data_IF_275593502356
#
_entry.id   IF_275593502356
#
_cell.length_a   1.000
_cell.length_b   1.000
_cell.length_c   1.000
_cell.angle_alpha   90.00
_cell.angle_beta   90.00
_cell.angle_gamma   90.00
#
_symmetry.space_group_name_H-M   'P 1'
#
loop_
_entity.id
_entity.type
_entity.pdbx_description
1 polymer ?
#
# COMPACT_ATOMS: atom_id res chain seq x y z
N UNK A 1 54.45 26.16 -58.53
CA UNK A 1 55.69 25.90 -57.29
C UNK A 1 55.34 27.46 -56.71
N UNK A 2 54.28 27.50 -55.63
CA UNK A 2 54.28 28.00 -54.99
C UNK A 2 52.86 27.92 -53.73
N UNK A 3 53.38 27.01 -52.79
CA UNK A 3 52.50 26.73 -51.82
C UNK A 3 51.73 27.91 -51.52
N UNK A 4 50.13 27.41 -51.22
CA UNK A 4 49.19 27.67 -50.32
C UNK A 4 48.48 26.71 -49.93
N UNK A 5 49.34 26.00 -48.80
CA UNK A 5 48.76 25.23 -47.89
C UNK A 5 48.18 26.18 -46.48
N UNK A 6 46.87 26.83 -46.61
CA UNK A 6 46.39 26.78 -45.28
C UNK A 6 46.35 25.82 -44.55
N UNK A 7 47.12 26.54 -43.40
CA UNK A 7 46.96 25.36 -42.02
C UNK A 7 45.89 25.39 -41.80
N UNK A 8 44.52 24.88 -41.94
CA UNK A 8 43.48 24.27 -40.91
C UNK A 8 44.41 23.82 -40.07
N UNK A 9 44.20 24.96 -38.93
CA UNK A 9 44.39 24.00 -37.83
C UNK A 9 43.16 24.04 -37.05
N UNK A 10 43.11 22.29 -37.33
CA UNK A 10 42.63 21.33 -36.37
C UNK A 10 42.24 21.91 -34.59
N UNK A 11 41.08 22.36 -34.83
CA UNK A 11 40.97 22.90 -33.17
C UNK A 11 40.10 21.76 -32.80
N UNK A 12 41.08 20.79 -32.53
CA UNK A 12 40.39 19.60 -31.55
C UNK A 12 39.43 20.71 -30.17
N UNK A 13 38.22 20.68 -30.66
CA UNK A 13 37.68 21.26 -29.38
C UNK A 13 37.26 20.17 -28.12
N UNK A 14 38.20 20.61 -27.25
CA UNK A 14 38.17 20.01 -26.20
C UNK A 14 37.08 19.61 -25.55
N UNK A 15 36.59 18.00 -24.99
CA UNK A 15 35.35 18.03 -24.82
C UNK A 15 35.01 19.22 -23.48
N UNK A 16 33.47 19.76 -23.82
CA UNK A 16 33.42 20.44 -22.69
C UNK A 16 33.45 19.48 -21.40
N UNK A 17 33.57 20.32 -20.20
CA UNK A 17 33.61 19.72 -18.80
C UNK A 17 31.92 18.79 -18.51
N UNK A 18 32.26 17.82 -17.92
CA UNK A 18 30.90 16.87 -17.45
C UNK A 18 29.54 17.53 -17.00
N UNK A 19 30.05 18.79 -16.11
CA UNK A 19 29.14 20.09 -16.01
C UNK A 19 28.36 20.54 -16.98
N UNK A 20 29.19 21.48 -18.04
CA UNK A 20 28.88 21.94 -18.72
C UNK A 20 27.46 21.35 -19.56
N UNK A 21 28.26 20.20 -20.04
CA UNK A 21 27.55 19.40 -20.62
C UNK A 21 26.14 19.21 -20.50
N UNK A 22 25.77 19.11 -19.28
CA UNK A 22 24.81 18.34 -18.18
C UNK A 22 23.83 19.46 -18.84
N UNK A 23 24.31 20.88 -18.40
CA UNK A 23 23.88 22.46 -17.76
C UNK A 23 23.02 22.49 -19.86
N UNK A 24 24.41 22.08 -20.43
CA UNK A 24 23.83 22.21 -21.76
C UNK A 24 22.49 21.88 -22.57
N UNK A 25 22.46 20.05 -22.18
CA UNK A 25 21.47 19.33 -22.08
C UNK A 25 20.38 19.92 -21.79
N UNK A 26 20.47 20.64 -20.18
CA UNK A 26 18.96 20.74 -19.26
C UNK A 26 18.48 22.32 -20.03
N UNK A 27 19.64 23.00 -21.06
CA UNK A 27 18.77 24.21 -21.39
C UNK A 27 18.23 24.03 -22.59
N UNK A 28 18.64 22.59 -23.06
CA UNK A 28 18.00 22.01 -24.64
C UNK A 28 16.60 21.47 -24.14
N UNK A 29 16.73 20.72 -23.20
CA UNK A 29 15.33 20.15 -22.60
C UNK A 29 14.29 21.15 -21.99
N UNK A 30 14.65 21.77 -21.12
CA UNK A 30 14.01 22.47 -20.51
C UNK A 30 14.38 24.15 -20.02
N UNK A 31 14.56 24.92 -21.40
CA UNK A 31 14.60 26.46 -21.36
C UNK A 31 13.79 27.03 -19.86
N UNK A 32 12.57 26.73 -19.52
CA UNK A 32 12.18 27.76 -19.28
C UNK A 32 12.14 27.64 -18.10
N UNK A 33 12.93 26.52 -17.29
CA UNK A 33 12.75 25.69 -16.00
C UNK A 33 13.95 25.79 -15.24
N UNK A 34 15.16 26.02 -16.06
CA UNK A 34 16.58 26.06 -15.55
C UNK A 34 16.92 26.51 -13.96
N UNK A 35 16.19 27.12 -14.21
CA UNK A 35 16.87 27.96 -12.70
C UNK A 35 16.20 27.29 -11.61
N UNK A 36 14.77 27.27 -11.55
CA UNK A 36 14.16 26.12 -10.38
C UNK A 36 15.01 24.73 -10.20
N UNK A 37 15.35 24.43 -11.72
CA UNK A 37 16.03 23.22 -11.78
C UNK A 37 16.97 22.79 -10.85
N UNK A 38 17.96 24.07 -11.05
CA UNK A 38 19.54 24.38 -10.39
C UNK A 38 19.28 24.48 -9.08
N UNK A 39 18.05 24.93 -9.00
CA UNK A 39 17.54 25.63 -6.95
C UNK A 39 17.17 23.81 -6.74
N UNK A 40 16.53 23.17 -6.85
CA UNK A 40 16.02 21.90 -7.05
C UNK A 40 17.38 20.92 -6.07
N UNK A 41 18.67 21.27 -7.40
CA UNK A 41 20.41 20.38 -7.29
C UNK A 41 20.52 20.98 -6.51
N UNK A 42 20.48 22.08 -6.35
CA UNK A 42 21.06 22.99 -4.69
C UNK A 42 20.59 22.32 -3.48
N UNK A 43 19.48 22.61 -3.25
CA UNK A 43 18.83 21.68 -2.43
C UNK A 43 18.81 20.18 -2.04
N UNK A 44 19.12 19.55 -2.91
CA UNK A 44 19.44 17.91 -2.86
C UNK A 44 20.65 17.81 -2.75
N UNK A 45 21.76 18.60 -3.18
CA UNK A 45 23.03 18.58 -2.92
C UNK A 45 23.12 18.91 -1.45
N UNK A 46 22.51 19.97 -0.12
CA UNK A 46 22.64 20.16 0.54
C UNK A 46 22.16 19.07 1.78
N UNK A 47 20.99 18.87 1.37
CA UNK A 47 20.14 17.31 1.87
C UNK A 47 21.59 16.35 1.95
N UNK A 48 22.22 16.02 0.12
CA UNK A 48 23.07 14.76 0.44
C UNK A 48 24.31 14.88 1.55
N UNK A 49 24.79 16.15 1.40
CA UNK A 49 26.24 16.14 2.35
C UNK A 49 25.82 16.17 3.43
N UNK A 50 24.94 16.82 4.15
CA UNK A 50 24.13 16.52 5.78
C UNK A 50 23.54 15.81 6.28
N UNK A 51 22.46 15.22 5.18
CA UNK A 51 21.65 14.14 5.33
C UNK A 51 20.84 14.57 6.92
N UNK A 52 20.21 15.38 6.83
CA UNK A 52 19.43 16.14 7.90
C UNK A 52 17.86 15.87 7.34
N UNK A 53 16.72 15.76 8.87
CA UNK A 53 15.30 15.72 8.12
C UNK A 53 14.94 17.22 8.22
N UNK A 54 15.12 18.04 8.53
CA UNK A 54 14.65 19.41 8.30
C UNK A 54 15.41 20.07 6.81
N UNK A 55 16.38 19.73 6.43
CA UNK A 55 16.75 19.96 4.96
C UNK A 55 15.71 18.87 3.69
N UNK A 56 15.63 17.65 4.50
CA UNK A 56 14.78 16.54 3.51
C UNK A 56 13.16 17.49 3.63
N UNK A 57 13.36 17.75 4.42
CA UNK A 57 11.48 18.68 4.35
C UNK A 57 11.41 19.93 4.08
N UNK A 58 12.78 20.88 3.99
CA UNK A 58 12.64 22.19 2.89
C UNK A 58 12.58 21.76 1.26
N UNK A 59 13.53 20.23 0.80
CA UNK A 59 13.33 19.86 -0.59
C UNK A 59 11.82 19.36 -0.67
N UNK A 60 11.45 18.56 0.12
CA UNK A 60 10.07 18.30 -0.48
C UNK A 60 9.29 19.46 -0.24
N UNK A 61 9.10 20.67 0.34
CA UNK A 61 8.42 21.24 0.50
C UNK A 61 8.75 21.70 -0.77
N UNK A 62 9.98 22.48 -1.22
CA UNK A 62 10.00 22.88 -2.40
C UNK A 62 9.61 22.28 -3.88
N UNK A 63 9.09 20.72 -3.92
CA UNK A 63 8.76 20.14 -4.57
C UNK A 63 7.23 20.29 -4.66
N UNK A 64 6.89 20.36 -3.38
CA UNK A 64 5.18 20.31 -2.96
C UNK A 64 3.94 20.77 -4.70
N UNK A 65 4.30 22.02 -4.61
CA UNK A 65 3.85 22.15 -5.94
C UNK A 65 3.87 21.38 -7.08
N UNK A 66 4.96 21.02 -7.40
CA UNK A 66 5.06 19.77 -8.37
C UNK A 66 4.62 18.69 -8.32
N UNK A 67 4.36 18.20 -7.47
CA UNK A 67 3.72 17.10 -6.65
C UNK A 67 2.31 17.12 -7.06
N UNK A 68 2.00 18.26 -5.96
CA UNK A 68 0.02 18.81 -6.27
C UNK A 68 -0.19 18.78 -7.76
N UNK A 69 0.51 19.56 -8.37
CA UNK A 69 -0.14 19.57 -9.33
C UNK A 69 0.10 18.15 -10.81
N UNK A 70 1.40 17.34 -10.50
CA UNK A 70 1.05 16.17 -11.56
C UNK A 70 0.18 15.21 -10.58
N UNK A 71 0.15 15.16 -9.52
CA UNK A 71 -1.29 14.54 -9.22
C UNK A 71 -2.19 15.19 -9.20
N UNK A 72 -3.32 16.26 -9.34
CA UNK A 72 -4.02 16.50 -9.98
C UNK A 72 -4.09 16.20 -11.34
N UNK A 73 -2.82 16.49 -12.23
CA UNK A 73 -3.33 16.13 -13.51
C UNK A 73 -3.29 14.33 -14.03
N UNK A 74 -2.74 13.47 -13.06
CA UNK A 74 -2.64 12.14 -12.81
C UNK A 74 -5.10 11.86 -13.09
N UNK A 75 -4.88 12.26 -11.38
CA UNK A 75 -6.22 12.20 -11.07
C UNK A 75 -7.30 12.35 -11.71
N UNK A 76 -7.45 13.64 -12.60
CA UNK A 76 -8.11 14.17 -13.57
C UNK A 76 -8.03 12.96 -14.56
N UNK A 77 -7.22 12.85 -15.14
CA UNK A 77 -7.12 11.95 -16.22
C UNK A 77 -7.79 10.59 -15.75
N UNK A 78 -7.64 10.23 -14.47
CA UNK A 78 -8.32 8.81 -13.60
C UNK A 78 -9.41 9.03 -13.22
N UNK A 79 -9.78 10.26 -12.98
CA UNK A 79 -11.26 10.48 -12.25
C UNK A 79 -12.02 9.38 -12.20
N UNK A 80 -12.79 8.79 -13.38
CA UNK A 80 -13.83 8.11 -13.79
C UNK A 80 -13.53 6.26 -13.33
N UNK A 81 -12.29 6.05 -12.88
CA UNK A 81 -11.88 4.81 -12.88
C UNK A 81 -11.31 4.70 -11.28
N UNK A 82 -11.94 5.53 -10.34
CA UNK A 82 -11.72 5.34 -8.54
C UNK A 82 -10.31 5.86 -8.05
N UNK A 83 -9.14 6.23 -8.96
CA UNK A 83 -7.94 7.14 -8.66
C UNK A 83 -8.85 9.02 -8.70
N UNK A 84 -8.17 9.06 -7.45
CA UNK A 84 -7.95 10.55 -6.51
C UNK A 84 -6.50 11.18 -7.12
N UNK A 85 -6.71 12.13 -7.60
CA UNK A 85 -5.13 13.44 -7.11
C UNK A 85 -4.70 12.99 -6.08
N UNK A 86 -5.27 12.77 -4.42
CA UNK A 86 -4.69 11.90 -3.29
C UNK A 86 -3.72 11.17 -3.08
N UNK A 87 -4.51 9.73 -4.41
CA UNK A 87 -3.61 8.58 -4.77
C UNK A 87 -2.19 8.92 -5.13
N UNK A 88 -2.82 9.58 -6.00
CA UNK A 88 -1.25 9.81 -6.60
C UNK A 88 -0.16 10.56 -6.01
N UNK A 89 -0.73 11.65 -4.99
CA UNK A 89 0.13 12.43 -4.52
C UNK A 89 0.81 11.63 -3.48
N UNK A 90 -0.33 10.91 -2.89
CA UNK A 90 0.94 10.02 -1.17
C UNK A 90 2.01 9.58 -2.09
N UNK A 91 2.12 8.63 -3.45
CA UNK A 91 2.61 7.73 -4.05
C UNK A 91 4.07 8.79 -4.92
N UNK A 92 3.69 9.98 -5.05
CA UNK A 92 4.65 10.81 -5.58
C UNK A 92 5.78 11.42 -4.16
N UNK A 93 4.90 11.46 -3.04
CA UNK A 93 6.05 11.94 -1.59
C UNK A 93 6.56 10.35 -1.64
N UNK A 94 6.61 9.50 -1.16
CA UNK A 94 6.80 8.20 -1.06
C UNK A 94 8.22 8.07 -2.05
N UNK A 95 7.88 7.92 -3.38
CA UNK A 95 8.63 8.30 -4.29
C UNK A 95 9.83 8.98 -4.25
N UNK A 96 9.53 10.55 -4.20
CA UNK A 96 10.38 11.68 -3.89
C UNK A 96 11.23 11.39 -2.41
N UNK A 97 10.75 10.93 -1.75
CA UNK A 97 11.55 10.82 -0.62
C UNK A 97 12.69 9.28 -0.74
N UNK A 98 11.80 8.37 -1.29
CA UNK A 98 13.04 7.11 -1.46
C UNK A 98 14.30 7.34 -2.55
N UNK A 99 13.82 8.71 -3.39
CA UNK A 99 14.93 9.47 -4.57
C UNK A 99 15.83 9.79 -3.75
N UNK A 100 15.73 10.80 -2.95
CA UNK A 100 16.53 11.57 -2.18
C UNK A 100 17.77 10.45 -1.66
N UNK A 101 17.69 9.43 -1.93
CA UNK A 101 18.94 8.63 -1.05
C UNK A 101 19.33 7.73 -1.82
N UNK A 102 18.71 7.69 -2.91
CA UNK A 102 19.25 6.58 -3.64
C UNK A 102 20.10 7.83 -5.31
N UNK A 103 19.92 8.61 -5.59
CA UNK A 103 20.18 10.01 -6.76
C UNK A 103 21.68 9.94 -6.18
N UNK A 104 22.11 9.89 -7.27
CA UNK A 104 23.81 10.28 -7.69
C UNK A 104 23.90 11.27 -8.68
N UNK A 105 24.58 12.37 -8.51
CA UNK A 105 24.47 13.48 -8.90
C UNK A 105 26.02 12.96 -10.08
N UNK A 106 26.07 12.59 -10.42
CA UNK A 106 26.89 11.96 -11.86
C UNK A 106 26.18 11.14 -13.21
N UNK A 107 24.81 11.30 -12.62
CA UNK A 107 23.88 11.25 -14.04
C UNK A 107 23.74 12.15 -14.81
N UNK A 108 23.60 12.24 -16.16
CA UNK A 108 23.49 12.84 -17.10
C UNK A 108 22.09 13.70 -17.13
N UNK A 109 21.11 13.89 -16.11
CA UNK A 109 20.03 14.34 -15.80
C UNK A 109 20.09 14.73 -13.87
N UNK A 110 19.49 15.96 -13.84
CA UNK A 110 19.50 16.44 -12.93
C UNK A 110 18.31 15.85 -12.10
N UNK A 111 18.33 15.90 -10.55
CA UNK A 111 17.59 15.50 -9.45
C UNK A 111 16.33 15.33 -9.97
N UNK A 112 15.18 16.59 -10.61
CA UNK A 112 14.22 17.13 -10.63
C UNK A 112 13.44 16.15 -11.70
N UNK A 113 14.65 16.34 -12.93
CA UNK A 113 14.31 15.45 -13.97
C UNK A 113 13.69 13.94 -13.95
N UNK A 114 14.98 13.82 -13.01
CA UNK A 114 15.03 11.90 -12.81
C UNK A 114 13.28 11.51 -11.80
N UNK A 115 12.99 12.51 -11.12
CA UNK A 115 12.18 12.77 -10.47
C UNK A 115 10.56 12.56 -11.36
N UNK A 116 10.43 13.67 -12.15
CA UNK A 116 9.49 13.83 -13.07
C UNK A 116 9.43 12.25 -14.03
N UNK A 117 10.14 11.64 -14.50
CA UNK A 117 10.40 10.43 -14.90
C UNK A 117 9.97 9.12 -14.04
N UNK A 118 10.49 9.29 -12.91
CA UNK A 118 9.82 8.35 -12.10
C UNK A 118 8.54 8.76 -11.60
N UNK A 119 7.79 9.72 -11.70
CA UNK A 119 6.33 9.96 -11.43
C UNK A 119 5.39 9.59 -12.14
N UNK A 120 6.02 9.19 -13.65
CA UNK A 120 5.47 9.23 -14.71
C UNK A 120 5.10 7.37 -14.88
N UNK A 121 6.60 6.60 -14.31
CA UNK A 121 6.42 5.33 -14.53
C UNK A 121 5.32 4.64 -13.18
N UNK A 122 5.84 5.11 -12.29
CA UNK A 122 4.99 4.98 -10.72
C UNK A 122 3.32 4.90 -11.04
N UNK A 123 2.93 6.59 -11.53
CA UNK A 123 1.78 6.81 -11.51
C UNK A 123 1.23 5.35 -12.62
N UNK A 124 2.00 5.10 -13.94
CA UNK A 124 1.24 4.14 -14.91
C UNK A 124 1.11 2.68 -14.59
N UNK A 125 2.26 2.61 -13.25
CA UNK A 125 2.24 1.08 -12.24
C UNK A 125 1.22 1.19 -11.70
N UNK A 126 0.99 2.32 -11.03
CA UNK A 126 -0.64 2.21 -10.19
C UNK A 126 -1.91 2.42 -11.19
N UNK A 127 -1.86 2.41 -12.81
CA UNK A 127 -2.70 2.64 -13.35
C UNK A 127 -2.82 1.27 -14.14
N UNK A 128 -1.92 0.70 -14.00
CA UNK A 128 -1.94 -0.51 -14.93
C UNK A 128 -2.47 -2.25 -14.06
N UNK A 129 -2.88 -1.67 -12.77
CA UNK A 129 -3.16 -2.78 -12.03
C UNK A 129 -4.44 -2.53 -12.02
N UNK A 130 -5.54 -1.83 -12.40
CA UNK A 130 -6.77 -1.08 -13.17
C UNK A 130 -7.41 -1.58 -13.89
N UNK A 131 -6.25 -1.56 -15.01
CA UNK A 131 -6.57 -1.56 -16.24
C UNK A 131 -6.87 -3.27 -16.42
N UNK A 132 -6.52 -3.84 -15.45
CA UNK A 132 -6.25 -5.70 -15.93
C UNK A 132 -8.17 -6.02 -15.44
N UNK A 133 -8.09 -7.03 -16.00
CA UNK A 133 -9.76 -7.79 -15.85
C UNK A 133 -10.08 -7.94 -14.77
N UNK A 134 -8.81 -8.46 -13.89
CA UNK A 134 -8.90 -8.73 -11.97
C UNK A 134 -9.26 -7.17 -11.39
N UNK A 135 -8.08 -6.34 -11.86
CA UNK A 135 -8.62 -4.82 -11.18
C UNK A 135 -9.45 -4.00 -11.54
N UNK A 136 -10.34 -4.78 -12.85
CA UNK A 136 -11.42 -3.56 -13.21
C UNK A 136 -12.96 -4.61 -12.24
N UNK A 137 -12.31 -5.57 -12.21
CA UNK A 137 -13.25 -6.61 -11.24
C UNK A 137 -13.73 -6.14 -10.00
N UNK A 138 -12.32 -6.37 -8.89
CA UNK A 138 -12.00 -6.06 -7.78
C UNK A 138 -12.71 -4.42 -7.45
N UNK A 139 -12.33 -3.19 -8.82
CA UNK A 139 -12.66 -2.37 -8.66
C UNK A 139 -14.20 -1.46 -9.64
N UNK A 140 -14.55 -2.78 -8.95
CA UNK A 140 -15.92 -3.15 -9.54
C UNK A 140 -17.10 -3.52 -8.32
N UNK A 141 -16.53 -4.41 -7.53
CA UNK A 141 -16.86 -4.52 -6.45
C UNK A 141 -17.01 -4.23 -5.06
N UNK A 142 -16.18 -2.99 -4.84
CA UNK A 142 -16.22 -1.79 -3.49
C UNK A 142 -18.10 -2.18 -3.06
N UNK A 143 -17.67 -3.27 -2.05
CA UNK A 143 -19.11 -3.66 -1.37
C UNK A 143 -20.33 -2.12 -1.16
N UNK A 144 -21.27 -1.44 -1.71
CA UNK A 144 -21.66 -0.74 -1.02
C UNK A 144 -21.58 -0.43 0.45
N UNK A 145 -21.27 -1.21 1.73
CA UNK A 145 -20.71 -1.72 2.90
C UNK A 145 -19.83 -0.67 3.48
N UNK A 146 -18.95 -0.37 2.31
CA UNK A 146 -17.88 0.18 3.18
C UNK A 146 -17.95 1.62 3.70
N UNK A 147 -18.80 2.50 2.60
CA UNK A 147 -19.25 3.65 2.76
C UNK A 147 -20.64 4.06 3.46
N UNK A 148 -21.36 2.88 3.68
CA UNK A 148 -22.56 2.76 4.43
C UNK A 148 -21.94 2.47 6.05
N UNK A 149 -21.17 1.98 6.15
CA UNK A 149 -20.67 0.96 8.05
C UNK A 149 -20.38 2.08 8.73
N UNK A 150 -19.99 3.58 8.40
CA UNK A 150 -20.51 4.97 8.94
C UNK A 150 -21.67 5.18 9.40
N UNK A 151 -22.85 5.08 8.47
CA UNK A 151 -24.56 5.35 8.33
C UNK A 151 -25.27 4.34 8.70
N UNK A 152 -25.03 3.21 8.52
CA UNK A 152 -25.63 2.01 9.65
C UNK A 152 -25.52 2.09 10.79
N UNK A 153 -26.70 2.03 11.78
CA UNK A 153 -26.99 2.07 12.63
C UNK A 153 -25.79 0.44 13.04
N UNK A 154 -25.58 0.33 13.98
CA UNK A 154 -24.53 -0.87 14.46
C UNK A 154 -25.30 -2.04 14.94
N UNK A 155 -25.90 -2.70 13.70
CA UNK A 155 -26.83 -4.04 13.55
C UNK A 155 -26.48 -4.81 14.78
N UNK A 156 -26.15 -4.55 15.89
CA UNK A 156 -25.98 -5.57 17.27
C UNK A 156 -27.32 -5.55 17.69
N UNK A 157 -28.15 -6.33 17.55
CA UNK A 157 -29.05 -6.41 18.46
C UNK A 157 -28.17 -7.12 19.70
N UNK A 158 -28.36 -6.08 20.86
CA UNK A 158 -27.99 -6.69 21.93
C UNK A 158 -28.71 -7.83 22.40
N UNK A 159 -30.39 -7.36 21.95
CA UNK A 159 -30.92 -8.45 22.90
C UNK A 159 -30.56 -9.91 22.20
N UNK A 160 -30.33 -10.05 21.01
CA UNK A 160 -30.62 -11.60 20.18
C UNK A 160 -28.71 -12.28 20.95
N UNK A 161 -27.39 -10.93 20.93
CA UNK A 161 -26.91 -11.24 21.53
C UNK A 161 -27.24 -11.61 23.38
N UNK A 162 -27.38 -11.06 24.17
CA UNK A 162 -27.97 -11.51 25.42
C UNK A 162 -28.61 -12.91 25.45
N UNK A 163 -29.65 -12.73 24.25
CA UNK A 163 -30.67 -14.12 24.76
C UNK A 163 -29.68 -15.47 24.23
N UNK A 164 -28.85 -15.44 23.03
CA UNK A 164 -27.53 -16.18 22.38
C UNK A 164 -26.98 -16.52 23.63
N UNK A 165 -26.04 -15.36 24.36
CA UNK A 165 -25.72 -16.12 25.30
C UNK A 165 -26.08 -17.09 26.49
N UNK A 166 -27.33 -16.83 26.79
CA UNK A 166 -28.24 -17.35 28.15
C UNK A 166 -28.04 -18.42 27.61
N UNK A 167 -28.88 -18.72 26.37
CA UNK A 167 -29.19 -20.51 25.54
C UNK A 167 -28.24 -20.96 25.68
N UNK A 168 -26.82 -20.22 24.89
CA UNK A 168 -25.50 -21.02 25.45
C UNK A 168 -25.10 -21.38 26.71
N UNK A 169 -25.32 -20.55 27.81
CA UNK A 169 -25.58 -20.95 29.40
C UNK A 169 -26.11 -22.03 29.62
N UNK A 170 -27.50 -22.19 29.39
CA UNK A 170 -28.84 -23.20 29.59
C UNK A 170 -27.80 -24.72 28.89
N UNK A 171 -27.59 -24.78 27.80
CA UNK A 171 -27.06 -25.60 26.87
C UNK A 171 -25.73 -26.37 27.64
N UNK A 172 -24.83 -25.40 28.00
CA UNK A 172 -23.71 -25.87 28.96
C UNK A 172 -23.84 -26.61 29.42
N UNK A 173 -24.45 -26.02 31.15
CA UNK A 173 -25.13 -26.51 31.83
C UNK A 173 -26.30 -27.47 32.32
N UNK A 174 -26.97 -27.69 31.21
CA UNK A 174 -28.11 -28.80 31.00
C UNK A 174 -27.54 -30.19 32.03
N UNK A 175 -28.48 -30.41 32.76
CA UNK A 175 -28.60 -31.88 33.25
C UNK A 175 -28.14 -33.16 32.77
N UNK A 176 -28.55 -33.40 31.55
CA UNK A 176 -28.61 -34.74 31.24
C UNK A 176 -26.97 -34.71 30.69
N UNK A 177 -26.12 -33.49 30.57
CA UNK A 177 -24.86 -33.70 29.94
C UNK A 177 -23.82 -33.77 31.38
N UNK A 178 -22.80 -35.29 30.45
CA UNK A 178 -22.05 -35.53 31.63
C UNK A 178 -20.84 -34.22 32.07
N UNK A 179 -19.98 -34.29 32.64
CA UNK A 179 -19.01 -34.10 33.24
C UNK A 179 -17.95 -33.25 32.02
N UNK A 180 -17.29 -34.52 31.58
CA UNK A 180 -16.66 -34.33 30.23
C UNK A 180 -17.49 -33.56 28.68
N UNK A 181 -18.61 -33.96 28.22
CA UNK A 181 -19.67 -33.59 27.68
C UNK A 181 -19.83 -32.05 27.48
N UNK A 182 -19.96 -31.54 28.80
CA UNK A 182 -19.85 -30.31 29.32
C UNK A 182 -18.62 -29.74 28.95
N UNK A 183 -17.42 -29.90 29.45
CA UNK A 183 -16.02 -30.21 29.06
C UNK A 183 -15.42 -29.65 27.62
N UNK A 184 -16.23 -30.40 27.02
CA UNK A 184 -16.02 -30.26 25.14
C UNK A 184 -16.75 -29.03 25.02
N UNK A 185 -18.10 -29.10 25.27
CA UNK A 185 -18.70 -27.71 25.01
C UNK A 185 -18.14 -26.62 25.30
N UNK A 186 -17.63 -26.17 26.30
CA UNK A 186 -16.80 -25.61 26.85
C UNK A 186 -15.65 -25.00 26.06
N UNK A 187 -15.01 -25.91 26.05
CA UNK A 187 -14.09 -26.01 24.81
C UNK A 187 -14.19 -25.66 23.42
N UNK A 188 -15.08 -26.08 22.99
CA UNK A 188 -15.87 -25.51 21.55
C UNK A 188 -16.26 -24.09 21.58
N UNK A 189 -16.90 -23.83 22.61
CA UNK A 189 -17.25 -21.90 22.87
C UNK A 189 -15.96 -21.20 23.29
N UNK A 190 -14.85 -21.90 23.97
CA UNK A 190 -13.70 -20.42 24.23
C UNK A 190 -12.96 -21.09 22.31
N UNK A 191 -12.57 -21.91 21.44
CA UNK A 191 -12.07 -22.66 20.61
C UNK A 191 -12.91 -22.83 19.26
N UNK A 192 -13.24 -22.08 18.76
CA UNK A 192 -14.83 -22.79 17.93
C UNK A 192 -14.26 -22.79 16.37
N UNK A 193 -12.58 -22.30 16.09
CA UNK A 193 -11.91 -22.71 15.28
C UNK A 193 -11.29 -24.11 15.31
N UNK A 194 -10.88 -24.46 15.94
CA UNK A 194 -9.97 -25.73 16.48
C UNK A 194 -10.18 -26.75 15.71
N UNK A 195 -9.49 -28.17 15.43
CA UNK A 195 -9.93 -28.56 15.04
C UNK A 195 -10.62 -29.88 16.03
N UNK A 196 -11.46 -30.92 15.36
CA UNK A 196 -11.60 -31.55 16.24
C UNK A 196 -10.40 -32.63 17.17
N UNK A 197 -9.23 -33.12 16.30
CA UNK A 197 -7.90 -33.26 16.94
C UNK A 197 -7.67 -32.15 18.55
N UNK A 198 -7.54 -31.71 18.09
CA UNK A 198 -7.07 -30.67 19.40
C UNK A 198 -8.26 -30.38 20.52
N UNK A 199 -9.84 -30.31 19.74
CA UNK A 199 -10.16 -30.79 21.19
C UNK A 199 -10.44 -31.88 21.62
N UNK A 200 -10.29 -33.03 21.21
CA UNK A 200 -9.61 -34.48 21.81
C UNK A 200 -8.92 -34.38 22.64
N UNK A 201 -7.75 -33.84 21.95
CA UNK A 201 -6.30 -33.49 23.28
C UNK A 201 -6.62 -32.73 24.03
N UNK A 202 -7.35 -31.69 23.78
CA UNK A 202 -7.76 -30.62 25.67
C UNK A 202 -8.71 -30.89 26.45
N UNK A 203 -9.62 -32.36 25.87
CA UNK A 203 -10.41 -32.74 27.13
C UNK A 203 -10.04 -34.25 27.34
N UNK A 204 -8.72 -34.61 26.65
CA UNK A 204 -7.99 -36.21 26.91
C UNK A 204 -8.52 -37.12 26.80
N UNK A 205 -9.29 -36.81 25.30
CA UNK A 205 -9.72 -38.21 24.49
C UNK A 205 -8.14 -38.46 23.65
N UNK A 206 -8.63 -39.74 23.33
CA UNK A 206 -6.91 -40.17 22.15
C UNK A 206 -7.62 -40.06 21.01
N UNK A 207 -8.76 -39.57 20.01
CA UNK A 207 -9.07 -40.01 18.68
C UNK A 207 -10.13 -39.51 18.70
N UNK A 208 -9.56 -38.12 17.48
CA UNK A 208 -10.87 -37.25 17.23
C UNK A 208 -12.06 -37.86 16.74
N UNK A 209 -12.50 -38.97 16.41
CA UNK A 209 -13.78 -40.15 16.00
C UNK A 209 -14.39 -39.88 17.65
N UNK A 210 -13.51 -39.91 18.55
CA UNK A 210 -14.64 -39.76 20.19
C UNK A 210 -15.09 -38.43 20.17
N UNK A 211 -14.71 -37.49 19.75
CA UNK A 211 -15.07 -36.11 20.05
C UNK A 211 -16.39 -35.88 19.04
N UNK A 212 -16.40 -36.49 17.76
CA UNK A 212 -17.53 -36.75 16.62
C UNK A 212 -18.88 -37.47 17.15
N UNK A 213 -18.70 -38.40 18.04
CA UNK A 213 -19.53 -39.21 18.87
C UNK A 213 -19.92 -39.00 19.85
N UNK A 214 -19.43 -38.02 20.22
CA UNK A 214 -19.80 -37.56 21.71
C UNK A 214 -20.81 -35.75 21.60
N UNK A 215 -20.15 -35.43 20.51
CA UNK A 215 -20.83 -34.18 19.60
C UNK A 215 -22.15 -34.87 19.23
N UNK A 216 -22.69 -36.11 18.41
CA UNK A 216 -23.64 -36.38 18.25
C UNK A 216 -24.65 -36.98 19.11
N UNK A 217 -24.16 -37.42 20.55
CA UNK A 217 -25.01 -37.61 21.72
C UNK A 217 -25.30 -36.45 22.27
N UNK A 218 -24.74 -35.75 22.69
CA UNK A 218 -25.46 -34.05 22.99
C UNK A 218 -26.10 -33.61 22.24
N UNK A 219 -25.96 -34.04 21.14
CA UNK A 219 -26.69 -33.19 19.62
C UNK A 219 -28.40 -33.98 20.09
N UNK A 220 -28.53 -35.40 20.76
CA UNK A 220 -29.34 -36.36 20.61
C UNK A 220 -29.94 -35.87 22.07
N UNK A 221 -29.48 -35.73 23.18
CA UNK A 221 -29.72 -34.94 24.57
C UNK A 221 -30.50 -33.96 24.51
N UNK A 222 -30.12 -32.59 23.73
CA UNK A 222 -30.61 -31.54 23.77
C UNK A 222 -31.48 -31.50 23.03
N UNK A 223 -31.63 -32.18 21.48
CA UNK A 223 -32.95 -31.96 20.81
C UNK A 223 -34.17 -32.18 21.43
N UNK A 224 -34.35 -32.94 22.39
CA UNK A 224 -35.39 -33.06 23.26
C UNK A 224 -36.08 -32.36 24.01
N UNK A 225 -35.16 -31.25 24.46
CA UNK A 225 -35.04 -29.96 25.21
C UNK A 225 -35.66 -28.77 24.54
N UNK A 226 -35.38 -28.62 23.41
CA UNK A 226 -34.97 -27.31 22.67
C UNK A 226 -35.56 -27.32 21.52
N UNK A 227 -36.27 -28.47 21.23
CA UNK A 227 -37.22 -28.42 19.69
C UNK A 227 -38.53 -29.16 20.54
#
# INVERSE_FOLDING_TARGET
>A
MTELTEKAEEYELKPLPFREQKLKGLKKRHSAKVAYILNIEKLWEDYAFNRTEKLMNRLLKALRFTIQLKSEYWGNRWRNKRLSASDFESIFYEVAFKLCDKYEWFSNFYFYETLLLIFERRATDLTRKIETRRGRFEASIVPLTNEADEFLPNTVDVETEVLNRDLVNQIINHETLTVQEKKLLQEIYNNPDASYKDWAEAIGLKHHQQVIRMLQRIKRKISHVFL
#
